data_IF_116854896265
#
_entry.id   IF_116854896265
#
_cell.length_a   1.000
_cell.length_b   1.000
_cell.length_c   1.000
_cell.angle_alpha   90.00
_cell.angle_beta   90.00
_cell.angle_gamma   90.00
#
_symmetry.space_group_name_H-M   'P 1'
#
loop_
_entity.id
_entity.type
_entity.pdbx_description
1 polymer ?
#
# COMPACT_ATOMS: atom_id res chain seq x y z
N UNK A 1 9.34 -12.19 -25.94
CA UNK A 1 9.79 -13.22 -25.20
C UNK A 1 8.51 -14.10 -24.82
N UNK A 2 8.26 -15.06 -25.51
CA UNK A 2 7.45 -16.29 -25.34
C UNK A 2 7.37 -17.01 -23.85
N UNK A 3 6.32 -16.84 -23.04
CA UNK A 3 6.91 -17.84 -21.80
C UNK A 3 7.10 -19.12 -21.55
N UNK A 4 6.73 -20.00 -23.04
CA UNK A 4 7.56 -21.16 -23.29
C UNK A 4 9.29 -21.10 -23.29
N UNK A 5 9.82 -20.23 -23.67
CA UNK A 5 11.56 -19.57 -24.02
C UNK A 5 11.63 -19.51 -22.74
N UNK A 6 10.94 -19.24 -21.58
CA UNK A 6 11.81 -18.83 -20.82
C UNK A 6 12.49 -20.06 -19.68
N UNK A 7 13.99 -19.39 -19.62
CA UNK A 7 14.59 -20.54 -18.60
C UNK A 7 15.11 -20.29 -17.12
N UNK A 8 15.26 -21.34 -16.27
CA UNK A 8 14.97 -21.56 -15.27
C UNK A 8 15.54 -20.22 -14.31
N UNK A 9 15.36 -19.74 -13.69
CA UNK A 9 15.53 -18.74 -12.72
C UNK A 9 16.57 -19.20 -11.34
N UNK A 10 17.70 -18.21 -11.15
CA UNK A 10 18.09 -18.98 -9.91
C UNK A 10 17.91 -18.23 -8.87
N UNK A 11 17.63 -18.61 -7.58
CA UNK A 11 17.20 -17.90 -6.17
C UNK A 11 18.17 -16.92 -6.02
N UNK A 12 17.90 -15.53 -5.63
CA UNK A 12 18.57 -14.53 -5.33
C UNK A 12 17.82 -13.17 -5.29
N UNK A 13 19.00 -12.34 -4.82
CA UNK A 13 18.76 -10.84 -5.06
C UNK A 13 18.97 -10.11 -6.13
N UNK A 14 17.68 -9.64 -7.07
CA UNK A 14 17.99 -9.48 -8.23
C UNK A 14 17.29 -7.80 -7.93
N UNK A 15 17.89 -6.66 -8.95
CA UNK A 15 17.11 -5.65 -9.35
C UNK A 15 15.87 -5.60 -10.28
N UNK A 16 14.84 -5.41 -9.83
CA UNK A 16 13.57 -5.61 -10.53
C UNK A 16 12.96 -4.31 -11.36
N UNK A 17 12.20 -4.43 -12.43
CA UNK A 17 11.38 -3.58 -12.98
C UNK A 17 10.79 -3.85 -12.96
N UNK A 18 9.14 -3.21 -12.32
CA UNK A 18 8.16 -3.62 -12.42
C UNK A 18 6.92 -2.90 -13.54
N UNK A 19 6.20 -3.68 -14.16
CA UNK A 19 5.48 -3.33 -15.05
C UNK A 19 4.59 -2.19 -14.31
N UNK A 20 4.05 -1.31 -14.77
CA UNK A 20 2.58 -0.41 -14.02
C UNK A 20 1.06 -1.63 -14.12
N UNK A 21 1.21 -2.15 -14.66
CA UNK A 21 0.05 -3.46 -14.69
C UNK A 21 -0.11 -4.05 -13.11
N UNK A 22 1.59 -4.70 -12.79
CA UNK A 22 2.11 -5.65 -11.55
C UNK A 22 2.02 -4.56 -10.22
N UNK A 23 2.48 -3.08 -10.67
CA UNK A 23 2.79 -2.18 -9.40
C UNK A 23 1.81 -2.23 -8.86
N UNK A 24 0.64 -2.15 -9.26
CA UNK A 24 -0.76 -1.75 -7.98
C UNK A 24 -0.93 -2.91 -6.95
N UNK A 25 -0.83 -4.15 -7.85
CA UNK A 25 -0.38 -5.41 -6.71
C UNK A 25 0.57 -4.94 -5.85
N UNK A 26 1.86 -5.02 -6.22
CA UNK A 26 2.99 -4.97 -5.37
C UNK A 26 2.99 -3.87 -3.90
N UNK A 27 2.19 -3.12 -4.73
CA UNK A 27 1.64 -2.01 -3.69
C UNK A 27 0.71 -2.05 -2.60
N UNK A 28 -0.34 -2.95 -2.81
CA UNK A 28 -1.21 -3.25 -1.80
C UNK A 28 -1.03 -4.48 -0.91
N UNK A 29 0.02 -5.34 -1.45
CA UNK A 29 0.36 -6.32 -0.05
C UNK A 29 1.74 -5.97 0.43
N UNK A 30 2.36 -5.20 -0.17
CA UNK A 30 3.91 -4.21 0.50
C UNK A 30 3.65 -3.18 1.28
N UNK A 31 2.23 -2.32 1.17
CA UNK A 31 1.84 -1.50 1.68
C UNK A 31 0.51 -1.21 2.33
N UNK A 32 -0.68 -1.64 1.88
CA UNK A 32 -1.73 -1.46 1.94
C UNK A 32 -2.50 -2.22 3.10
N UNK A 33 -2.19 -3.67 3.31
CA UNK A 33 -2.39 -4.17 4.40
C UNK A 33 -1.52 -3.27 5.88
N UNK A 34 -0.53 -3.24 5.59
CA UNK A 34 0.35 -2.83 7.10
C UNK A 34 -0.01 -1.47 7.60
N UNK A 35 -0.51 -0.66 6.59
CA UNK A 35 -1.24 0.51 6.74
C UNK A 35 -2.24 0.24 7.35
N UNK A 36 -3.12 -0.60 7.57
CA UNK A 36 -4.63 -0.71 8.48
C UNK A 36 -4.24 -0.70 9.68
N UNK A 37 -5.10 -0.16 10.42
CA UNK A 37 -4.82 0.48 11.78
C UNK A 37 -5.08 -0.69 12.65
N UNK A 38 -5.62 -1.99 12.71
CA UNK A 38 -5.88 -3.11 13.70
C UNK A 38 -4.96 -4.01 13.30
N UNK A 39 -3.62 -4.42 12.16
CA UNK A 39 -2.89 -4.72 11.81
C UNK A 39 -2.24 -4.63 13.18
N UNK A 40 -1.93 -3.47 13.96
CA UNK A 40 -0.93 -3.00 14.30
C UNK A 40 -1.35 -3.92 15.90
N UNK A 41 -2.44 -4.36 15.99
CA UNK A 41 -3.20 -4.35 17.70
C UNK A 41 -2.55 -5.66 17.86
N UNK A 42 -1.44 -5.85 19.14
CA UNK A 42 -1.29 -7.40 19.67
C UNK A 42 -0.03 -7.45 18.89
N UNK A 43 0.23 -6.71 17.89
CA UNK A 43 1.51 -6.90 16.99
C UNK A 43 2.99 -5.87 17.43
N UNK A 44 3.56 -6.06 18.53
CA UNK A 44 4.63 -5.25 19.10
C UNK A 44 5.64 -4.76 18.02
N UNK A 45 6.46 -5.73 17.34
CA UNK A 45 6.95 -5.69 16.21
C UNK A 45 6.71 -4.57 15.24
N UNK A 46 5.37 -4.80 14.46
CA UNK A 46 5.18 -4.12 13.40
C UNK A 46 4.61 -2.53 13.79
N UNK A 47 4.10 -2.18 14.92
CA UNK A 47 3.81 -1.26 15.77
C UNK A 47 5.25 -0.31 16.15
N UNK A 48 6.49 -1.19 15.96
CA UNK A 48 7.77 0.03 15.74
C UNK A 48 8.23 0.12 14.59
N UNK A 49 7.82 -0.56 13.75
CA UNK A 49 8.60 -0.07 12.49
C UNK A 49 7.32 0.74 11.80
N UNK A 50 6.49 0.28 11.98
CA UNK A 50 4.76 1.51 10.88
C UNK A 50 4.91 2.77 12.09
N UNK A 51 5.54 3.44 12.20
CA UNK A 51 5.97 4.56 12.56
C UNK A 51 5.56 5.68 12.19
N UNK A 52 4.29 7.01 12.16
CA UNK A 52 4.05 7.69 11.44
C UNK A 52 5.34 8.73 11.05
N UNK A 53 5.94 9.15 9.98
CA UNK A 53 7.01 9.88 10.07
C UNK A 53 7.67 9.39 9.80
N UNK A 54 8.54 7.54 10.07
CA UNK A 54 9.31 6.99 9.43
C UNK A 54 9.72 6.86 7.65
N UNK A 55 11.01 6.71 7.83
CA UNK A 55 10.94 6.83 6.24
C UNK A 55 11.03 5.17 5.49
N UNK A 56 10.68 5.16 4.35
CA UNK A 56 10.28 3.72 3.49
C UNK A 56 10.97 4.14 2.27
N UNK A 57 10.80 5.11 1.94
CA UNK A 57 11.41 5.12 0.27
C UNK A 57 11.75 6.18 0.25
N UNK A 58 12.20 6.72 -1.20
CA UNK A 58 12.77 7.74 -1.65
C UNK A 58 11.44 9.04 -1.75
N UNK A 59 12.04 10.31 -1.75
CA UNK A 59 11.58 11.61 -1.36
C UNK A 59 10.66 11.55 -2.05
N UNK A 60 10.33 11.16 -3.64
CA UNK A 60 9.48 11.13 -4.66
C UNK A 60 8.41 10.34 -4.39
N UNK A 61 8.54 9.32 -3.96
CA UNK A 61 7.47 7.69 -3.75
C UNK A 61 5.97 8.70 -3.16
N UNK A 62 4.73 8.15 -3.11
CA UNK A 62 4.20 8.56 -2.57
C UNK A 62 3.09 7.17 -2.51
N UNK A 63 2.03 6.96 -1.90
CA UNK A 63 0.98 5.96 -1.71
C UNK A 63 -0.27 6.01 -1.15
N UNK A 64 -1.28 6.45 -2.49
CA UNK A 64 -2.66 6.63 -2.03
C UNK A 64 -3.51 5.92 -1.76
N UNK A 65 -4.32 5.80 -1.05
CA UNK A 65 -5.64 5.44 -1.37
C UNK A 65 -6.66 6.00 -1.54
N UNK A 66 -7.35 5.50 -2.53
CA UNK A 66 -8.14 6.80 -2.89
C UNK A 66 -9.62 6.57 -3.11
N UNK A 67 -10.62 6.05 -2.69
CA UNK A 67 -11.94 5.55 -3.13
C UNK A 67 -12.43 6.66 -3.96
N UNK A 68 -12.51 7.82 -4.30
CA UNK A 68 -12.87 8.89 -5.03
C UNK A 68 -12.73 8.98 -6.11
N UNK A 69 -12.12 7.92 -7.19
CA UNK A 69 -11.60 7.41 -8.10
C UNK A 69 -12.93 6.98 -8.61
N UNK A 70 -13.95 7.64 -9.12
CA UNK A 70 -15.08 7.51 -9.71
C UNK A 70 -15.17 6.05 -10.92
N UNK A 71 -15.58 5.53 -10.85
CA UNK A 71 -15.33 4.29 -11.89
C UNK A 71 -14.61 3.29 -11.95
N UNK A 72 -13.58 3.70 -10.66
CA UNK A 72 -12.55 2.34 -10.65
C UNK A 72 -12.98 1.12 -9.53
N UNK A 73 -12.25 -0.20 -10.04
CA UNK A 73 -12.56 -0.53 -8.46
C UNK A 73 -12.59 -0.26 -7.43
N UNK A 74 -13.02 -0.63 -6.09
CA UNK A 74 -12.89 -0.21 -4.80
C UNK A 74 -13.24 1.54 -4.96
N UNK A 75 -14.04 2.06 -5.64
CA UNK A 75 -14.40 3.62 -5.37
C UNK A 75 -16.05 3.32 -4.26
N UNK A 76 -15.76 4.07 -3.72
CA UNK A 76 -17.12 4.59 -3.17
C UNK A 76 -17.43 6.06 -2.37
N UNK A 77 -18.46 6.32 -2.18
CA UNK A 77 -18.92 7.63 -1.96
C UNK A 77 -19.17 7.75 -0.38
N UNK A 78 -19.08 6.45 0.26
CA UNK A 78 -19.46 6.51 1.91
C UNK A 78 -19.09 5.06 2.12
N UNK A 79 -18.00 4.90 3.12
CA UNK A 79 -18.20 3.53 3.70
C UNK A 79 -18.84 3.16 4.07
N UNK A 80 -19.25 1.69 4.59
CA UNK A 80 -20.10 0.87 5.04
C UNK A 80 -20.47 1.72 6.97
N UNK A 81 -19.59 2.71 7.58
CA UNK A 81 -20.07 3.00 8.70
C UNK A 81 -20.33 4.38 8.28
N UNK A 82 -20.67 4.93 7.39
CA UNK A 82 -21.50 6.42 6.74
C UNK A 82 -20.40 7.25 6.42
N UNK A 83 -18.93 7.04 6.79
CA UNK A 83 -17.91 8.06 6.71
C UNK A 83 -17.75 8.11 4.75
N UNK A 84 -17.58 9.27 4.82
CA UNK A 84 -17.48 9.65 3.20
C UNK A 84 -15.74 9.74 2.80
N UNK A 85 -16.02 9.06 1.74
CA UNK A 85 -14.77 8.97 0.98
C UNK A 85 -13.74 10.10 0.92
N UNK A 86 -12.90 9.65 0.99
CA UNK A 86 -11.69 10.56 0.76
C UNK A 86 -10.28 9.91 0.34
N UNK A 87 -9.67 10.87 -0.31
CA UNK A 87 -8.06 10.02 -0.64
C UNK A 87 -7.07 10.34 0.70
N UNK A 88 -6.35 9.25 0.88
CA UNK A 88 -5.83 9.10 1.96
C UNK A 88 -3.79 8.91 1.84
N UNK A 89 -2.91 9.88 2.17
CA UNK A 89 -1.87 9.18 1.80
C UNK A 89 -1.39 8.42 3.01
N UNK A 90 -0.98 7.10 2.63
CA UNK A 90 -0.14 5.82 3.00
C UNK A 90 1.34 6.67 3.16
N UNK A 91 2.20 6.85 2.19
CA UNK A 91 3.29 7.32 2.43
C UNK A 91 3.28 8.74 1.70
N UNK A 92 3.53 9.59 2.18
CA UNK A 92 3.93 11.07 1.54
C UNK A 92 5.44 11.39 1.66
N UNK A 93 6.20 11.96 0.41
CA UNK A 93 7.45 12.12 0.35
C UNK A 93 8.49 10.54 0.74
N UNK A 94 7.91 9.49 0.50
CA UNK A 94 8.63 8.59 1.21
C UNK A 94 8.55 8.66 2.41
N UNK A 95 8.01 9.02 3.08
CA UNK A 95 7.38 8.99 4.53
C UNK A 95 5.84 8.21 5.17
N UNK A 96 5.86 7.48 6.28
CA UNK A 96 5.15 7.03 6.50
C UNK A 96 4.08 8.00 6.94
N UNK A 97 3.03 8.52 6.40
CA UNK A 97 1.91 9.78 6.49
C UNK A 97 0.64 9.20 7.45
N UNK A 98 0.24 8.43 6.74
CA UNK A 98 -1.44 8.10 7.40
C UNK A 98 -2.03 6.45 7.63
N UNK A 99 -2.84 6.30 7.51
CA UNK A 99 -3.11 4.57 8.43
C UNK A 99 -4.85 4.51 7.50
N UNK A 100 -5.07 3.46 7.52
CA UNK A 100 -6.56 3.04 7.08
C UNK A 100 -7.25 2.61 8.37
N UNK A 101 -8.36 3.40 8.99
CA UNK A 101 -9.14 2.78 9.70
C UNK A 101 -10.45 3.20 10.10
N UNK A 102 -11.39 2.00 10.44
CA UNK A 102 -12.47 2.42 10.65
C UNK A 102 -12.60 3.21 12.32
N UNK A 103 -14.11 3.58 12.21
CA UNK A 103 -14.55 4.06 13.30
C UNK A 103 -14.59 3.33 14.63
N UNK A 104 -14.34 1.97 15.05
CA UNK A 104 -14.05 1.32 15.95
C UNK A 104 -12.43 1.33 16.44
N UNK A 105 -11.32 1.95 15.37
CA UNK A 105 -10.42 1.49 15.63
C UNK A 105 -9.23 3.25 15.75
#
# INVERSE_FOLDING_TARGET
MDLLDAGPITGGNYDVILDSDVRGLFIHEAFGHLSEADNLIGNETLAKIMILGSEFAMEKFNVIDDPTKTGHPGSYVYDHEGTKAKPMYLIENGKLSGRLYSLQY
#
